data_IF_764376825871
#
_entry.id   IF_764376825871
#
_cell.length_a   1.000
_cell.length_b   1.000
_cell.length_c   1.000
_cell.angle_alpha   90.00
_cell.angle_beta   90.00
_cell.angle_gamma   90.00
#
_symmetry.space_group_name_H-M   'P 1'
#
loop_
_entity.id
_entity.type
_entity.pdbx_description
1 polymer ?
#
# COMPACT_ATOMS: atom_id res chain seq x y z
N UNK A 1 -8.03 70.59 15.28
CA UNK A 1 -8.88 69.91 13.97
C UNK A 1 -7.82 69.69 12.67
N UNK A 2 -7.93 68.49 12.34
CA UNK A 2 -8.33 67.21 12.40
C UNK A 2 -6.70 66.30 11.93
N UNK A 3 -6.59 65.40 12.72
CA UNK A 3 -5.71 64.34 12.71
C UNK A 3 -5.90 63.55 10.91
N UNK A 4 -4.76 63.58 9.96
CA UNK A 4 -5.11 62.67 9.12
C UNK A 4 -3.55 61.39 9.21
N UNK A 5 -3.50 60.73 10.23
CA UNK A 5 -4.84 59.50 10.11
C UNK A 5 -3.56 58.48 9.13
N UNK A 6 -2.55 57.87 9.58
CA UNK A 6 -1.48 57.14 9.06
C UNK A 6 -2.55 55.89 9.08
N UNK A 7 -2.77 55.23 7.55
CA UNK A 7 -2.91 53.78 8.13
C UNK A 7 -2.47 53.26 6.48
N UNK A 8 -1.86 52.52 6.73
CA UNK A 8 -0.74 51.35 6.10
C UNK A 8 -2.43 49.97 5.40
N UNK A 9 -2.13 50.31 4.20
CA UNK A 9 -2.97 49.67 3.26
C UNK A 9 -1.73 48.28 3.37
N UNK A 10 -2.37 47.46 4.35
CA UNK A 10 -1.85 46.01 3.96
C UNK A 10 -2.92 45.54 3.46
N UNK A 11 -3.26 45.80 2.74
CA UNK A 11 -4.20 45.10 1.69
C UNK A 11 -3.58 43.99 0.82
N UNK A 12 -2.97 42.78 1.35
CA UNK A 12 -2.11 41.56 1.13
C UNK A 12 -2.82 40.58 1.29
N UNK A 13 -3.30 40.37 -0.24
CA UNK A 13 -3.85 38.78 -0.29
C UNK A 13 -4.22 37.96 0.57
N UNK A 14 -5.67 37.95 1.66
CA UNK A 14 -6.32 37.35 2.06
C UNK A 14 -7.44 36.77 1.27
N UNK A 15 -7.26 35.61 0.52
CA UNK A 15 -8.20 35.00 0.09
C UNK A 15 -9.73 34.88 0.39
N UNK A 16 -10.93 34.75 -0.77
CA UNK A 16 -12.31 35.17 -0.21
C UNK A 16 -12.69 35.03 0.66
N UNK A 17 -13.15 35.79 1.48
CA UNK A 17 -13.51 35.51 3.36
C UNK A 17 -14.46 35.08 3.65
N UNK A 18 -15.47 34.08 2.33
CA UNK A 18 -16.50 33.41 3.01
C UNK A 18 -16.75 32.58 1.76
N UNK A 19 -16.06 31.75 0.99
CA UNK A 19 -16.08 30.72 0.17
C UNK A 19 -15.83 29.52 1.14
N UNK A 20 -16.65 28.94 0.72
CA UNK A 20 -16.84 27.04 1.27
C UNK A 20 -16.16 26.49 0.36
N UNK A 21 -15.35 25.19 0.80
CA UNK A 21 -14.45 24.57 0.22
C UNK A 21 -15.01 23.77 -0.96
N UNK A 22 -14.39 24.02 -2.67
CA UNK A 22 -15.08 23.40 -3.45
C UNK A 22 -14.62 21.41 -4.21
N UNK A 23 -14.62 21.08 -2.79
CA UNK A 23 -14.33 20.18 -2.81
C UNK A 23 -15.21 18.90 -2.34
N UNK A 24 -16.27 17.73 -3.00
CA UNK A 24 -16.99 17.17 -2.33
C UNK A 24 -16.32 15.63 -1.91
N UNK A 25 -17.16 14.76 -0.68
CA UNK A 25 -16.90 13.07 -0.14
C UNK A 25 -18.14 13.17 -0.52
N UNK A 26 -17.80 12.02 -0.96
CA UNK A 26 -19.50 11.00 -1.17
C UNK A 26 -20.27 11.91 -1.15
N UNK A 27 -20.40 12.53 -2.03
CA UNK A 27 -21.61 13.60 -2.84
C UNK A 27 -21.98 14.50 -1.43
N UNK A 28 -21.37 14.72 -0.79
CA UNK A 28 -21.11 15.42 -0.04
C UNK A 28 -20.58 16.97 -0.06
N UNK A 29 -21.13 18.47 -0.44
CA UNK A 29 -19.85 19.28 -0.36
C UNK A 29 -19.28 19.67 1.08
N UNK A 30 -18.01 19.70 0.78
CA UNK A 30 -17.24 20.18 2.35
C UNK A 30 -17.76 21.39 2.99
N UNK A 31 -18.38 21.60 4.36
CA UNK A 31 -18.98 22.90 4.28
C UNK A 31 -17.65 23.48 4.99
N UNK A 32 -15.82 23.29 5.38
CA UNK A 32 -15.06 23.81 5.81
C UNK A 32 -14.75 25.41 4.55
N UNK A 33 -14.73 26.20 5.65
CA UNK A 33 -14.01 27.44 5.07
C UNK A 33 -12.76 27.05 4.04
N UNK A 34 -12.74 27.31 2.50
CA UNK A 34 -11.63 27.55 1.65
C UNK A 34 -10.54 27.99 2.18
N UNK A 35 -9.40 27.56 1.73
CA UNK A 35 -8.34 28.86 2.47
C UNK A 35 -8.10 29.63 0.67
N UNK A 36 -6.51 29.75 0.97
CA UNK A 36 -5.84 30.55 -0.40
C UNK A 36 -5.13 29.30 -1.45
N UNK A 37 -5.35 27.85 -0.67
CA UNK A 37 -5.06 26.77 -1.67
C UNK A 37 -6.13 26.50 -2.59
N UNK A 38 -6.02 26.58 -3.93
CA UNK A 38 -7.10 25.66 -5.03
C UNK A 38 -7.01 24.56 -5.98
N UNK A 39 -7.77 24.13 -5.94
CA UNK A 39 -7.68 23.00 -7.14
C UNK A 39 -7.31 23.07 -8.68
N UNK A 40 -6.47 22.48 -9.20
CA UNK A 40 -5.65 22.31 -9.92
C UNK A 40 -5.30 21.37 -10.85
N UNK A 41 -5.52 21.05 -12.16
CA UNK A 41 -5.12 19.56 -12.59
C UNK A 41 -4.22 19.12 -12.32
N UNK A 42 -2.95 19.45 -11.68
CA UNK A 42 -2.01 19.10 -11.42
C UNK A 42 -2.20 17.88 -9.82
N UNK A 43 -3.56 18.59 -8.95
CA UNK A 43 -4.27 17.35 -7.94
C UNK A 43 -5.42 17.25 -7.75
N UNK A 44 -5.90 16.98 -9.26
CA UNK A 44 -7.10 15.93 -10.02
C UNK A 44 -6.65 14.36 -9.46
N UNK A 45 -5.87 14.13 -9.72
CA UNK A 45 -5.61 12.19 -9.72
C UNK A 45 -5.36 12.06 -8.06
N UNK A 46 -4.99 13.29 -7.41
CA UNK A 46 -4.67 12.52 -5.79
C UNK A 46 -5.68 12.83 -5.09
N UNK A 47 -6.67 14.15 -5.66
CA UNK A 47 -8.47 14.43 -5.38
C UNK A 47 -8.86 12.89 -5.40
N UNK A 48 -8.58 12.35 -6.61
CA UNK A 48 -9.75 11.19 -6.94
C UNK A 48 -9.37 9.87 -6.27
N UNK A 49 -7.96 10.28 -5.56
CA UNK A 49 -7.35 8.73 -4.59
C UNK A 49 -8.37 9.03 -3.18
N UNK A 50 -8.40 10.16 -2.70
CA UNK A 50 -9.00 9.82 -2.02
C UNK A 50 -10.95 10.11 -1.80
N UNK A 51 -11.13 9.62 -3.02
CA UNK A 51 -12.87 9.96 -3.42
C UNK A 51 -13.39 11.20 -3.26
N UNK A 52 -12.66 12.27 -3.09
CA UNK A 52 -13.47 13.64 -3.55
C UNK A 52 -13.17 14.25 -4.84
N UNK A 53 -14.47 14.63 -4.79
CA UNK A 53 -14.67 15.19 -6.51
C UNK A 53 -14.84 17.12 -6.70
N UNK A 54 -14.49 17.43 -7.41
CA UNK A 54 -14.80 19.16 -7.32
C UNK A 54 -16.51 19.16 -7.87
N UNK A 55 -16.94 19.88 -6.84
CA UNK A 55 -18.37 20.09 -6.85
C UNK A 55 -18.69 21.08 -8.09
N UNK A 56 -19.69 20.65 -8.98
CA UNK A 56 -19.54 21.36 -10.54
C UNK A 56 -20.72 22.75 -10.21
N UNK A 57 -21.29 22.63 -8.73
CA UNK A 57 -22.40 24.01 -8.52
C UNK A 57 -20.91 25.27 -7.27
N UNK A 58 -19.51 24.78 -7.01
CA UNK A 58 -19.25 25.49 -6.68
C UNK A 58 -18.40 26.56 -7.89
N UNK A 59 -18.78 28.22 -7.80
CA UNK A 59 -18.11 28.90 -8.12
C UNK A 59 -16.84 29.43 -8.21
N UNK A 60 -15.87 28.77 -7.71
CA UNK A 60 -14.44 29.01 -7.02
C UNK A 60 -13.51 27.57 -7.26
N UNK A 61 -12.77 27.67 -7.43
CA UNK A 61 -11.62 26.40 -7.30
C UNK A 61 -11.10 26.22 -6.18
N UNK A 62 -10.96 26.91 -4.69
CA UNK A 62 -10.62 27.13 -3.22
C UNK A 62 -10.93 25.82 -2.62
N UNK A 63 -10.12 25.52 -1.65
CA UNK A 63 -10.07 24.28 -0.52
C UNK A 63 -9.75 24.45 0.41
N UNK A 64 -10.12 23.89 1.78
CA UNK A 64 -10.12 24.30 2.83
C UNK A 64 -8.51 23.75 3.10
N UNK A 65 -8.03 24.33 4.21
CA UNK A 65 -6.18 23.68 4.68
C UNK A 65 -6.51 22.17 5.13
N UNK A 66 -7.54 21.49 5.46
CA UNK A 66 -7.66 20.15 5.40
C UNK A 66 -7.61 19.83 4.52
N UNK A 67 -8.67 19.71 3.38
CA UNK A 67 -8.33 19.23 1.94
C UNK A 67 -6.82 19.31 1.29
N UNK A 68 -6.43 20.57 1.89
CA UNK A 68 -4.92 21.03 1.27
C UNK A 68 -4.17 19.75 2.02
N UNK A 69 -4.06 19.59 3.17
CA UNK A 69 -3.30 19.09 4.36
C UNK A 69 -3.22 17.27 3.65
N UNK A 70 -4.54 16.96 3.55
CA UNK A 70 -4.53 15.53 2.74
C UNK A 70 -4.39 15.28 1.45
N UNK A 71 -3.96 15.89 0.40
CA UNK A 71 -3.78 16.67 -0.64
C UNK A 71 -1.98 16.46 -0.60
N UNK A 72 -1.24 17.01 0.70
CA UNK A 72 -0.06 17.35 0.63
C UNK A 72 0.14 16.10 0.81
N UNK A 73 -0.29 15.33 2.17
CA UNK A 73 0.51 14.34 2.57
C UNK A 73 0.29 12.91 1.79
N UNK A 74 -0.25 12.99 0.70
CA UNK A 74 -0.14 12.00 -0.38
C UNK A 74 0.79 12.00 -1.38
N UNK A 75 1.45 13.25 -1.51
CA UNK A 75 2.50 13.27 -1.68
C UNK A 75 3.89 12.97 -1.73
N UNK A 76 3.77 12.69 -0.11
CA UNK A 76 4.78 12.23 1.11
C UNK A 76 4.69 10.70 1.10
N UNK A 77 3.35 10.34 1.23
CA UNK A 77 2.83 9.11 1.09
C UNK A 77 3.30 8.49 -0.26
N UNK A 78 4.31 7.72 -0.42
CA UNK A 78 4.08 6.85 -2.12
C UNK A 78 3.22 6.28 -1.13
N UNK A 79 2.41 5.75 -3.12
CA UNK A 79 1.20 4.52 -3.21
C UNK A 79 1.67 3.33 -2.53
N UNK A 80 2.05 3.15 -0.86
CA UNK A 80 2.46 1.60 -0.14
C UNK A 80 1.58 2.17 1.10
N UNK A 81 0.25 1.34 1.08
CA UNK A 81 -0.21 0.70 2.28
C UNK A 81 -1.75 0.66 1.90
N UNK A 82 -2.04 -0.41 0.43
CA UNK A 82 -3.17 -1.49 0.75
C UNK A 82 -2.63 -2.21 1.19
N UNK A 83 -2.71 -2.50 2.71
CA UNK A 83 -2.20 -4.11 3.57
C UNK A 83 -1.05 -4.66 3.53
N UNK A 84 -0.28 -3.53 4.01
CA UNK A 84 1.07 -4.39 4.61
C UNK A 84 0.87 -4.69 6.19
N UNK A 85 0.71 -6.06 5.67
CA UNK A 85 0.44 -7.17 7.05
C UNK A 85 2.34 -7.04 7.20
N UNK A 86 2.57 -7.78 8.46
CA UNK A 86 3.55 -7.79 8.54
C UNK A 86 4.27 -8.44 7.66
N UNK A 87 5.64 -7.52 7.12
CA UNK A 87 6.41 -8.03 6.23
C UNK A 87 7.51 -9.24 7.03
N UNK A 88 7.04 -10.09 6.06
CA UNK A 88 7.37 -11.75 6.38
C UNK A 88 9.35 -11.51 5.25
N UNK A 89 10.36 -11.81 6.44
CA UNK A 89 11.15 -11.78 5.83
C UNK A 89 12.21 -13.19 5.35
N UNK A 90 11.50 -13.70 4.30
CA UNK A 90 12.21 -15.44 3.42
C UNK A 90 13.45 -15.28 3.49
N UNK A 91 14.35 -14.03 3.70
CA UNK A 91 15.79 -14.34 3.70
C UNK A 91 16.28 -15.48 4.76
N UNK A 92 15.40 -15.53 5.86
CA UNK A 92 15.72 -16.65 6.79
C UNK A 92 15.37 -17.47 6.70
N UNK A 93 14.66 -18.30 5.79
CA UNK A 93 14.00 -19.65 5.26
C UNK A 93 15.44 -20.08 4.78
N UNK A 94 15.59 -21.37 5.15
CA UNK A 94 16.80 -22.13 4.65
C UNK A 94 17.17 -22.25 2.98
N UNK A 95 18.07 -22.04 2.42
CA UNK A 95 18.07 -22.09 0.96
C UNK A 95 17.51 -23.33 0.09
N UNK A 96 17.43 -24.52 1.09
CA UNK A 96 16.65 -25.51 0.29
C UNK A 96 15.68 -25.28 0.53
N UNK A 97 14.96 -24.78 1.31
CA UNK A 97 13.35 -24.46 1.30
C UNK A 97 13.27 -23.39 -0.14
N UNK A 98 14.00 -22.72 0.20
CA UNK A 98 13.58 -21.39 -1.23
C UNK A 98 13.53 -22.29 -2.45
N UNK A 99 14.45 -23.12 -2.37
CA UNK A 99 15.19 -24.12 -3.94
C UNK A 99 14.22 -25.34 -4.01
N UNK A 100 13.21 -25.12 -2.77
CA UNK A 100 12.55 -26.36 -3.13
C UNK A 100 11.17 -25.85 -3.98
N UNK A 101 10.91 -24.75 -2.95
CA UNK A 101 9.65 -23.74 -3.42
C UNK A 101 9.79 -23.64 -4.87
N UNK A 102 10.59 -23.16 -5.30
CA UNK A 102 10.81 -22.60 -6.78
C UNK A 102 10.91 -23.53 -7.63
N UNK A 103 11.05 -24.81 -7.23
CA UNK A 103 11.22 -26.19 -8.37
C UNK A 103 9.71 -26.76 -8.38
N UNK A 104 9.09 -27.27 -6.68
CA UNK A 104 7.74 -27.11 -6.58
C UNK A 104 6.69 -26.28 -7.63
N UNK A 105 7.09 -25.09 -7.36
CA UNK A 105 5.68 -24.40 -8.18
C UNK A 105 6.49 -24.11 -9.46
N UNK A 106 7.00 -24.26 -10.11
CA UNK A 106 8.25 -24.58 -11.30
C UNK A 106 8.31 -23.08 -11.40
N UNK A 107 8.59 -22.11 -10.72
CA UNK A 107 8.86 -21.02 -10.60
C UNK A 107 9.54 -20.46 -11.88
N UNK A 108 9.41 -19.74 -12.75
CA UNK A 108 10.80 -19.52 -14.20
C UNK A 108 11.72 -18.31 -13.18
N UNK A 109 12.90 -18.57 -13.60
CA UNK A 109 14.25 -18.33 -12.49
C UNK A 109 15.55 -17.86 -13.67
N UNK A 110 16.41 -17.09 -13.62
CA UNK A 110 17.82 -17.15 -13.86
C UNK A 110 18.03 -18.03 -13.27
N UNK A 111 19.49 -18.69 -13.95
CA UNK A 111 20.29 -19.45 -13.72
C UNK A 111 21.51 -18.24 -12.13
N UNK A 112 22.33 -19.44 -11.04
CA UNK A 112 22.31 -18.70 -9.94
C UNK A 112 22.26 -17.95 -9.40
N UNK A 113 21.08 -17.72 -8.75
CA UNK A 113 20.52 -16.58 -7.96
C UNK A 113 20.63 -16.84 -6.59
N UNK A 114 21.08 -15.68 -6.17
CA UNK A 114 21.74 -15.62 -4.74
C UNK A 114 20.20 -15.77 -3.79
N UNK A 115 20.54 -15.85 -2.09
CA UNK A 115 19.46 -16.11 -1.50
C UNK A 115 18.33 -15.24 -1.33
N UNK A 116 18.36 -13.41 -1.18
CA UNK A 116 18.09 -12.66 -1.14
C UNK A 116 17.18 -12.54 -2.83
N UNK A 117 17.80 -12.98 -3.62
CA UNK A 117 17.29 -13.07 -5.01
C UNK A 117 15.69 -13.96 -5.22
N UNK A 118 16.41 -15.00 -4.47
CA UNK A 118 15.53 -16.36 -4.37
C UNK A 118 14.35 -15.94 -3.15
N UNK A 119 14.05 -15.50 -2.32
CA UNK A 119 13.38 -14.59 -1.43
C UNK A 119 12.51 -13.89 -1.67
N UNK A 120 13.05 -13.25 -2.92
CA UNK A 120 12.00 -11.73 -3.44
C UNK A 120 11.02 -12.67 -4.76
N UNK A 121 12.13 -13.47 -5.40
CA UNK A 121 11.56 -14.28 -6.48
C UNK A 121 10.00 -14.82 -5.51
N UNK A 122 10.39 -15.58 -4.40
CA UNK A 122 8.74 -16.34 -3.74
C UNK A 122 8.03 -15.37 -3.24
N UNK A 123 8.49 -14.29 -2.92
CA UNK A 123 7.35 -12.98 -2.09
C UNK A 123 7.00 -12.74 -3.95
N UNK A 124 6.83 -12.04 -4.41
CA UNK A 124 6.47 -11.66 -6.13
C UNK A 124 5.65 -13.03 -6.72
N UNK A 125 5.89 -14.24 -6.38
CA UNK A 125 5.58 -15.50 -7.05
C UNK A 125 3.94 -15.82 -6.05
N UNK A 126 4.19 -15.73 -4.88
CA UNK A 126 3.09 -15.85 -3.65
C UNK A 126 2.21 -14.51 -3.94
N UNK A 127 2.42 -13.71 -4.33
CA UNK A 127 1.12 -12.80 -4.57
C UNK A 127 0.43 -12.88 -5.42
N UNK A 128 1.30 -13.88 -6.51
CA UNK A 128 0.45 -14.08 -7.99
C UNK A 128 -0.72 -15.00 -7.53
N UNK A 129 -0.80 -15.88 -6.42
CA UNK A 129 -1.29 -17.48 -5.93
C UNK A 129 -2.94 -16.81 -5.18
N UNK A 130 -3.64 -17.23 -6.06
CA UNK A 130 -4.97 -17.43 -5.07
C UNK A 130 -5.26 -18.59 -4.32
N UNK A 131 -5.67 -18.30 -2.88
CA UNK A 131 -5.80 -19.16 -1.67
C UNK A 131 -7.30 -19.78 -1.50
N UNK A 132 -7.27 -20.87 -1.62
CA UNK A 132 -9.59 -21.12 -1.12
C UNK A 132 -8.76 -21.52 0.30
N UNK A 133 -9.27 -20.42 1.10
CA UNK A 133 -9.52 -20.55 2.53
C UNK A 133 -9.41 -22.12 3.43
N UNK A 134 -10.68 -22.37 3.05
CA UNK A 134 -11.16 -23.28 3.21
C UNK A 134 -10.18 -24.71 3.28
N UNK A 135 -9.63 -24.63 2.35
CA UNK A 135 -8.88 -26.08 1.75
C UNK A 135 -7.53 -25.93 2.11
N UNK A 136 -6.92 -24.75 2.16
CA UNK A 136 -6.04 -24.23 3.11
C UNK A 136 -6.02 -24.48 4.69
N UNK A 137 -7.12 -23.91 5.00
CA UNK A 137 -6.92 -24.89 6.78
C UNK A 137 -7.61 -25.90 6.97
N UNK A 138 -8.39 -26.52 6.02
CA UNK A 138 -8.18 -28.33 5.82
C UNK A 138 -6.81 -28.80 6.15
N UNK A 139 -6.16 -28.73 5.22
CA UNK A 139 -5.05 -29.18 4.72
C UNK A 139 -3.97 -28.83 5.74
N UNK A 140 -3.99 -27.68 6.30
CA UNK A 140 -2.87 -27.47 7.25
C UNK A 140 -3.27 -28.43 8.81
N UNK A 141 -4.86 -28.25 9.20
CA UNK A 141 -5.30 -29.21 10.23
C UNK A 141 -4.77 -30.31 10.15
N UNK A 142 -5.25 -30.85 9.44
CA UNK A 142 -4.94 -32.24 8.40
C UNK A 142 -2.93 -32.87 9.01
N UNK A 143 -2.49 -31.84 8.20
CA UNK A 143 -1.35 -32.28 8.30
C UNK A 143 -0.53 -32.26 9.36
N UNK A 144 -0.86 -31.41 10.63
CA UNK A 144 -0.45 -31.15 11.91
C UNK A 144 -1.13 -32.36 12.30
N UNK A 145 -2.44 -32.72 12.90
CA UNK A 145 -2.59 -33.69 13.06
C UNK A 145 -2.51 -35.14 12.99
N UNK A 146 -2.18 -35.31 11.78
CA UNK A 146 -0.96 -36.70 11.03
C UNK A 146 0.23 -36.99 11.25
N UNK A 147 0.73 -35.38 11.43
CA UNK A 147 2.21 -35.27 11.89
C UNK A 147 2.92 -35.36 10.89
N UNK A 148 2.43 -35.18 9.35
CA UNK A 148 2.21 -35.40 8.39
C UNK A 148 3.68 -34.89 7.42
N UNK A 149 4.35 -34.41 8.11
CA UNK A 149 5.79 -33.30 7.40
C UNK A 149 7.08 -34.85 6.76
N UNK A 150 6.20 -34.63 5.61
CA UNK A 150 6.44 -36.07 4.73
C UNK A 150 8.21 -35.24 3.86
N UNK A 151 8.87 -34.10 4.11
CA UNK A 151 9.57 -33.56 3.60
C UNK A 151 10.93 -33.90 4.17
N UNK A 152 11.24 -34.37 4.97
CA UNK A 152 12.34 -34.96 5.90
C UNK A 152 12.86 -36.33 5.99
N UNK A 153 11.43 -37.18 5.75
CA UNK A 153 11.87 -38.90 5.62
C UNK A 153 12.37 -39.27 4.65
N UNK A 154 13.24 -38.45 3.50
CA UNK A 154 13.71 -38.49 2.18
C UNK A 154 15.15 -38.62 2.33
N UNK A 155 15.33 -39.22 3.82
CA UNK A 155 16.78 -39.68 3.81
C UNK A 155 17.53 -41.06 4.38
N UNK A 156 15.93 -41.86 4.63
CA UNK A 156 16.12 -43.02 5.75
C UNK A 156 16.82 -44.37 4.59
N UNK A 157 17.93 -45.03 4.75
CA UNK A 157 18.02 -46.08 4.30
C UNK A 157 18.28 -46.74 2.72
N UNK A 158 19.62 -46.30 2.21
CA UNK A 158 20.40 -47.30 1.89
C UNK A 158 21.80 -47.93 2.11
N UNK A 159 22.17 -48.28 2.74
CA UNK A 159 23.09 -49.29 3.53
C UNK A 159 22.27 -50.24 4.28
N UNK A 160 22.07 -51.56 3.20
CA UNK A 160 22.11 -52.79 4.04
C UNK A 160 23.20 -53.27 3.86
N UNK A 161 23.19 -53.75 5.62
CA UNK A 161 24.54 -54.84 5.98
C UNK A 161 24.08 -56.20 4.88
N UNK A 162 25.36 -56.19 4.68
CA UNK A 162 25.84 -57.79 3.56
C UNK A 162 26.50 -58.53 5.14
N UNK A 163 25.66 -59.71 5.35
CA UNK A 163 26.32 -60.97 5.80
C UNK A 163 26.80 -61.62 4.88
N UNK A 164 28.47 -62.10 5.03
CA UNK A 164 28.78 -63.41 4.62
C UNK A 164 30.10 -63.35 4.99
#
# INVERSE_FOLDING_TARGET
MNQNGFSTGEEESRGPLDMICCLQEDGFRCQRQAGTASYTKKIRDTVRQFKLHLDAVARHTYICDHHKSMIQSAKTLKPSSQDEGPEIDFSQLPMNTLRRYIKHFKVVTKPNLNKAQMAKTLVNHLKTMSVNEKEALTFFIYTIKTNGNKLDQKNGNKNSDTPS
#
